data_IF_209280780289
#
_entry.id   IF_209280780289
#
_cell.length_a   1.000
_cell.length_b   1.000
_cell.length_c   1.000
_cell.angle_alpha   90.00
_cell.angle_beta   90.00
_cell.angle_gamma   90.00
#
_symmetry.space_group_name_H-M   'P 1'
#
loop_
_entity.id
_entity.type
_entity.pdbx_description
1 polymer ?
#
# COMPACT_ATOMS: atom_id res chain seq x y z
N UNK A 1 -1.80 -4.44 -25.26
CA UNK A 1 -0.42 -5.03 -24.43
C UNK A 1 0.83 -4.43 -24.46
N UNK A 2 0.62 -3.52 -23.83
CA UNK A 2 2.38 -2.79 -23.63
C UNK A 2 3.84 -3.70 -23.99
N UNK A 3 4.52 -2.87 -24.49
CA UNK A 3 5.92 -3.15 -24.86
C UNK A 3 6.50 -4.16 -23.99
N UNK A 4 6.05 -3.42 -22.85
CA UNK A 4 6.63 -4.63 -20.91
C UNK A 4 6.59 -6.23 -21.25
N UNK A 5 5.46 -6.20 -21.05
CA UNK A 5 5.22 -7.95 -21.14
C UNK A 5 5.66 -8.67 -22.37
N UNK A 6 5.99 -8.05 -23.53
CA UNK A 6 6.46 -8.54 -24.75
C UNK A 6 8.09 -8.96 -23.70
N UNK A 7 9.03 -7.64 -23.37
CA UNK A 7 10.22 -7.73 -22.85
C UNK A 7 10.29 -8.98 -21.60
N UNK A 8 9.08 -9.61 -20.72
CA UNK A 8 9.14 -10.53 -19.87
C UNK A 8 8.67 -12.31 -20.43
N UNK A 9 8.42 -11.76 -21.82
CA UNK A 9 8.12 -13.30 -22.14
C UNK A 9 9.23 -14.36 -23.01
N UNK A 10 9.93 -14.88 -22.27
CA UNK A 10 10.84 -16.08 -22.58
C UNK A 10 11.32 -16.13 -21.53
N UNK A 11 10.95 -17.51 -20.84
CA UNK A 11 11.94 -17.73 -20.00
C UNK A 11 11.24 -19.71 -19.56
N UNK A 12 12.09 -20.25 -20.30
CA UNK A 12 10.93 -21.78 -20.11
C UNK A 12 10.76 -22.01 -18.67
N UNK A 13 9.88 -23.09 -18.25
CA UNK A 13 9.56 -23.34 -17.00
C UNK A 13 10.74 -24.64 -16.54
N UNK A 14 11.73 -24.19 -15.82
CA UNK A 14 12.88 -25.34 -15.45
C UNK A 14 12.15 -25.34 -14.09
N UNK A 15 12.01 -26.99 -13.79
CA UNK A 15 11.74 -27.29 -12.69
C UNK A 15 12.40 -27.13 -11.62
N UNK A 16 12.08 -26.25 -10.31
CA UNK A 16 13.30 -25.68 -9.52
C UNK A 16 13.93 -24.46 -9.03
N UNK A 17 12.97 -23.76 -9.25
CA UNK A 17 12.57 -22.40 -9.03
C UNK A 17 12.58 -22.28 -7.55
N UNK A 18 13.15 -20.92 -7.11
CA UNK A 18 13.72 -20.79 -5.54
C UNK A 18 12.62 -20.09 -5.16
N UNK A 19 11.43 -20.39 -4.10
CA UNK A 19 10.25 -19.66 -4.04
C UNK A 19 10.83 -18.43 -2.94
N UNK A 20 10.43 -17.58 -3.08
CA UNK A 20 10.79 -15.99 -2.46
C UNK A 20 9.53 -15.22 -1.94
N UNK A 21 9.27 -15.43 -0.84
CA UNK A 21 8.09 -14.34 -0.28
C UNK A 21 8.66 -13.33 0.38
N UNK A 22 7.91 -12.31 -0.39
CA UNK A 22 8.40 -10.72 0.64
C UNK A 22 7.62 -9.91 0.80
N UNK A 23 8.00 -9.37 2.04
CA UNK A 23 7.15 -8.41 3.14
C UNK A 23 7.49 -6.67 1.85
N UNK A 24 6.75 -6.82 1.30
CA UNK A 24 6.77 -5.73 0.37
C UNK A 24 6.70 -4.15 0.89
N UNK A 25 6.49 -3.89 2.13
CA UNK A 25 6.25 -2.41 2.70
C UNK A 25 7.09 -2.42 3.62
N UNK A 26 8.34 -3.30 3.78
CA UNK A 26 9.46 -3.22 4.71
C UNK A 26 10.34 -2.49 3.20
N UNK A 27 9.88 -2.76 2.01
CA UNK A 27 11.41 -2.01 1.29
C UNK A 27 10.19 -1.38 0.12
N UNK A 28 9.44 -0.65 0.73
CA UNK A 28 8.69 0.58 -0.11
C UNK A 28 9.64 1.68 -0.48
N UNK A 29 10.61 1.54 0.60
CA UNK A 29 11.86 2.93 0.11
C UNK A 29 12.66 2.33 -0.83
N UNK A 30 12.46 1.68 -1.72
CA UNK A 30 13.14 0.79 -2.42
C UNK A 30 12.66 1.18 -3.55
N UNK A 31 11.49 1.93 -3.66
CA UNK A 31 10.45 1.46 -5.26
C UNK A 31 9.93 3.03 -4.71
N UNK A 32 9.89 3.43 -3.96
CA UNK A 32 9.42 5.07 -3.63
C UNK A 32 10.86 6.04 -2.72
N UNK A 33 11.60 6.22 -3.23
CA UNK A 33 12.55 6.69 -2.05
C UNK A 33 12.15 8.11 -1.43
N UNK A 34 11.90 7.97 -0.39
CA UNK A 34 11.65 9.15 0.48
C UNK A 34 12.28 10.77 0.52
N UNK A 35 13.26 10.86 -0.23
CA UNK A 35 13.85 12.02 -0.56
C UNK A 35 13.53 12.60 -1.92
N UNK A 36 12.88 11.73 -2.50
CA UNK A 36 12.42 12.62 -3.85
C UNK A 36 10.74 12.83 -4.38
N UNK A 37 10.39 13.61 -5.22
CA UNK A 37 8.91 13.59 -5.34
C UNK A 37 8.64 12.42 -5.77
N UNK A 38 7.02 12.18 -4.86
CA UNK A 38 6.11 10.65 -5.56
C UNK A 38 6.61 10.73 -6.57
N UNK A 39 6.77 9.33 -7.47
CA UNK A 39 6.83 9.46 -8.76
C UNK A 39 6.09 7.19 -9.19
N UNK A 40 5.04 7.64 -9.48
CA UNK A 40 4.66 5.73 -9.46
C UNK A 40 5.05 5.66 -11.05
N UNK A 41 5.48 6.64 -12.12
CA UNK A 41 6.82 6.01 -13.23
C UNK A 41 7.80 4.98 -12.95
N UNK A 42 8.54 6.16 -11.74
CA UNK A 42 9.59 5.96 -11.30
C UNK A 42 9.65 4.40 -10.46
N UNK A 43 8.72 4.42 -9.76
CA UNK A 43 8.48 3.07 -9.28
C UNK A 43 8.05 2.22 -10.21
N UNK A 44 7.35 2.18 -10.98
CA UNK A 44 7.17 1.08 -12.44
C UNK A 44 8.25 0.81 -12.85
N UNK A 45 9.31 1.36 -13.17
CA UNK A 45 10.70 0.69 -13.89
C UNK A 45 11.23 0.04 -12.07
N UNK A 46 11.29 0.62 -11.16
CA UNK A 46 11.89 -0.27 -10.04
C UNK A 46 11.36 -1.56 -9.95
N UNK A 47 10.25 -1.82 -9.64
CA UNK A 47 9.17 -2.93 -10.31
C UNK A 47 9.52 -3.67 -10.53
N UNK A 48 9.68 -3.62 -12.19
CA UNK A 48 10.20 -4.38 -13.52
C UNK A 48 11.92 -4.87 -13.30
N UNK A 49 12.52 -3.83 -13.13
CA UNK A 49 13.89 -4.07 -13.09
C UNK A 49 14.22 -5.03 -11.42
N UNK A 50 13.33 -4.85 -10.17
CA UNK A 50 13.60 -5.99 -9.62
C UNK A 50 12.61 -7.13 -9.86
N UNK A 51 12.08 -7.65 -10.29
CA UNK A 51 10.97 -8.32 -10.84
C UNK A 51 12.31 -9.05 -12.11
N UNK A 52 13.03 -8.85 -12.83
CA UNK A 52 13.46 -9.21 -13.86
C UNK A 52 14.85 -9.77 -13.21
N UNK A 53 15.00 -8.60 -12.21
CA UNK A 53 16.84 -9.28 -11.70
C UNK A 53 16.31 -10.66 -10.92
N UNK A 54 14.79 -10.36 -10.19
CA UNK A 54 14.43 -11.97 -9.33
C UNK A 54 14.68 -13.03 -10.08
N UNK A 55 14.15 -12.85 -11.55
CA UNK A 55 13.85 -14.28 -12.05
C UNK A 55 15.15 -14.40 -12.49
N UNK A 56 16.05 -13.54 -13.25
CA UNK A 56 17.46 -14.16 -13.37
C UNK A 56 18.47 -14.57 -12.48
N UNK A 57 18.29 -14.29 -11.31
CA UNK A 57 18.52 -14.98 -9.80
C UNK A 57 17.39 -16.76 -9.71
N UNK A 58 16.99 -16.58 -10.57
CA UNK A 58 16.33 -18.02 -10.45
C UNK A 58 15.03 -17.99 -8.88
N UNK A 59 14.34 -17.05 -8.64
CA UNK A 59 13.28 -17.26 -7.63
C UNK A 59 12.28 -17.06 -8.42
N UNK A 60 11.34 -17.62 -7.82
CA UNK A 60 9.53 -17.47 -8.34
C UNK A 60 9.54 -16.53 -6.60
N UNK A 61 8.62 -15.29 -7.23
CA UNK A 61 8.63 -13.65 -6.47
C UNK A 61 7.00 -14.18 -5.69
N UNK A 62 6.55 -14.10 -4.47
CA UNK A 62 5.21 -13.68 -4.40
C UNK A 62 5.27 -12.39 -3.59
N UNK A 63 4.44 -11.79 -3.39
CA UNK A 63 4.39 -10.43 -2.43
C UNK A 63 3.20 -10.55 -1.39
N UNK A 64 3.57 -10.47 -0.02
CA UNK A 64 2.53 -10.06 1.11
C UNK A 64 2.50 -8.77 1.14
N UNK A 65 1.37 -8.45 1.24
CA UNK A 65 0.57 -7.20 1.90
C UNK A 65 -0.30 -7.01 2.89
N UNK A 66 -0.08 -6.45 3.84
CA UNK A 66 -0.57 -6.31 4.87
C UNK A 66 -2.05 -5.23 4.65
N UNK A 67 -3.26 -5.90 5.22
CA UNK A 67 -4.30 -5.45 4.18
C UNK A 67 -5.71 -5.08 5.92
N UNK A 68 -4.92 -5.42 7.00
CA UNK A 68 -6.04 -4.86 7.93
C UNK A 68 -5.26 -4.95 9.32
N UNK A 69 -5.74 -3.36 9.94
CA UNK A 69 -5.05 -2.88 11.67
C UNK A 69 -6.00 -4.20 12.30
N UNK A 70 -5.90 -5.12 13.13
CA UNK A 70 -6.71 -5.90 13.77
C UNK A 70 -6.34 -5.60 15.12
N UNK A 71 -5.75 -5.73 16.31
CA UNK A 71 -5.09 -5.43 17.29
C UNK A 71 -5.14 -3.91 18.30
N UNK A 72 -5.75 -3.65 19.18
CA UNK A 72 -6.02 -2.47 19.96
C UNK A 72 -4.39 -1.59 19.78
N UNK A 73 -3.64 -2.59 19.80
CA UNK A 73 -2.46 -2.13 20.04
C UNK A 73 -1.60 -1.92 19.11
N UNK A 74 -1.88 -2.36 17.56
CA UNK A 74 -1.82 -1.56 16.12
C UNK A 74 -2.27 -0.32 16.16
N UNK A 75 -3.34 -0.39 16.19
CA UNK A 75 -4.40 0.81 15.94
C UNK A 75 -3.29 1.92 16.93
N UNK A 76 -3.25 1.64 18.14
CA UNK A 76 -2.37 2.55 19.11
C UNK A 76 -1.28 3.01 18.35
N UNK A 77 -0.32 2.06 18.03
CA UNK A 77 0.87 2.70 17.55
C UNK A 77 0.56 3.07 15.71
N UNK A 78 -0.23 2.79 15.23
CA UNK A 78 -0.58 3.76 13.96
C UNK A 78 -1.14 4.89 14.16
N UNK A 79 -2.21 5.24 15.32
CA UNK A 79 -2.77 6.38 15.90
C UNK A 79 -1.21 7.31 15.85
N UNK A 80 -0.52 6.82 16.67
CA UNK A 80 1.16 7.47 17.56
C UNK A 80 1.74 8.13 16.33
N UNK A 81 2.13 7.18 15.07
CA UNK A 81 3.09 7.61 13.90
C UNK A 81 1.92 8.83 12.91
N UNK A 82 0.82 8.08 13.01
CA UNK A 82 -0.11 9.36 12.14
C UNK A 82 -0.01 11.14 12.95
N UNK A 83 0.05 10.84 14.13
CA UNK A 83 0.03 11.91 15.24
C UNK A 83 1.46 12.83 14.74
N UNK A 84 2.39 11.57 14.77
CA UNK A 84 3.87 12.60 14.39
C UNK A 84 3.94 12.90 13.12
N UNK A 85 3.29 12.37 11.90
CA UNK A 85 3.49 12.87 10.85
C UNK A 85 2.82 13.66 10.85
N UNK A 86 1.54 14.22 10.89
CA UNK A 86 0.72 15.54 11.11
C UNK A 86 1.43 16.36 11.76
N UNK A 87 1.81 16.05 13.31
CA UNK A 87 2.97 17.24 13.86
C UNK A 87 3.73 18.27 13.51
N UNK A 88 4.24 16.56 12.77
CA UNK A 88 5.76 17.52 12.07
C UNK A 88 6.08 18.24 10.22
N UNK A 89 4.42 17.99 10.33
CA UNK A 89 3.90 18.01 8.69
C UNK A 89 4.88 16.74 7.50
N UNK A 90 4.93 15.87 8.31
CA UNK A 90 5.72 14.73 7.18
C UNK A 90 4.77 13.82 6.93
N UNK A 91 5.19 13.57 5.36
CA UNK A 91 4.81 12.28 5.32
C UNK A 91 5.84 11.32 4.05
N UNK A 92 5.94 10.62 4.72
CA UNK A 92 7.70 9.72 4.21
C UNK A 92 7.20 8.92 2.70
N UNK A 93 6.01 8.11 2.58
CA UNK A 93 5.28 7.50 1.66
C UNK A 93 3.79 7.92 0.87
N UNK A 94 3.59 7.98 -0.21
CA UNK A 94 2.74 8.17 -0.62
C UNK A 94 1.65 7.48 -0.07
N UNK A 95 0.55 8.30 -0.71
CA UNK A 95 -0.74 8.01 -0.19
C UNK A 95 -1.56 6.59 -1.55
N UNK A 96 -2.09 5.63 -0.43
CA UNK A 96 -2.32 4.41 -1.15
C UNK A 96 -1.03 3.87 -1.84
N UNK A 97 -0.04 3.72 -1.17
CA UNK A 97 0.91 2.61 -1.56
C UNK A 97 1.08 1.26 -1.58
N UNK A 98 0.40 0.53 -0.80
CA UNK A 98 0.17 -0.77 -0.55
C UNK A 98 -0.96 -0.68 -1.85
N UNK A 99 -1.91 -0.36 -2.15
CA UNK A 99 -2.54 -0.38 -3.65
C UNK A 99 -1.61 -0.13 -4.94
N UNK A 100 -0.57 0.32 -4.61
CA UNK A 100 0.14 0.63 -5.76
C UNK A 100 1.23 -0.41 -5.99
N UNK A 101 2.13 -0.39 -5.04
CA UNK A 101 2.61 -1.39 -5.08
C UNK A 101 2.23 -3.21 -5.55
N UNK A 102 1.44 -3.37 -5.14
CA UNK A 102 0.21 -4.41 -5.20
C UNK A 102 -0.15 -4.46 -6.52
N UNK A 103 -0.65 -3.61 -7.66
CA UNK A 103 -1.20 -3.28 -8.89
C UNK A 103 -0.12 -3.44 -9.77
N UNK A 104 1.45 -2.91 -9.33
CA UNK A 104 2.60 -2.71 -9.58
C UNK A 104 3.22 -4.39 -10.12
N UNK A 105 3.43 -5.08 -9.07
CA UNK A 105 3.86 -6.15 -9.04
C UNK A 105 2.69 -7.10 -9.53
N UNK A 106 1.36 -7.27 -9.91
CA UNK A 106 0.74 -7.91 -10.44
C UNK A 106 0.80 -7.54 -11.76
N UNK A 107 0.89 -6.40 -12.63
CA UNK A 107 1.60 -6.16 -13.66
C UNK A 107 2.47 -6.73 -14.26
N UNK A 108 3.57 -6.79 -13.28
CA UNK A 108 4.35 -8.09 -13.73
C UNK A 108 4.69 -9.26 -13.62
N UNK A 109 3.32 -10.05 -13.47
CA UNK A 109 2.64 -11.24 -13.44
C UNK A 109 2.82 -11.86 -11.63
N UNK A 110 3.26 -11.35 -10.79
CA UNK A 110 3.95 -11.61 -9.70
C UNK A 110 2.37 -11.72 -8.87
N UNK A 111 2.32 -12.99 -8.42
CA UNK A 111 1.50 -12.82 -7.07
C UNK A 111 1.44 -12.13 -6.07
N UNK A 112 0.03 -11.61 -5.73
CA UNK A 112 0.37 -10.68 -4.51
C UNK A 112 -0.76 -11.06 -3.50
N UNK A 113 -0.60 -11.24 -2.67
CA UNK A 113 -1.62 -11.95 -1.21
C UNK A 113 -1.57 -10.65 -0.33
N UNK A 114 -3.02 -10.38 -0.03
CA UNK A 114 -3.48 -9.50 0.86
C UNK A 114 -3.65 -10.31 2.35
N UNK A 115 -3.62 -10.26 3.19
CA UNK A 115 -3.53 -10.74 4.63
C UNK A 115 -4.64 -10.41 4.87
N UNK A 116 -5.67 -11.14 4.98
CA UNK A 116 -7.08 -10.87 5.35
C UNK A 116 -7.37 -12.14 6.76
N UNK A 117 -7.30 -12.95 7.33
CA UNK A 117 -7.37 -13.46 8.31
C UNK A 117 -6.56 -13.24 9.31
N UNK A 118 -5.12 -13.35 8.98
CA UNK A 118 -4.00 -12.91 10.84
C UNK A 118 -3.00 -11.69 10.13
N UNK A 119 -2.37 -11.10 10.89
CA UNK A 119 -1.22 -10.38 10.92
C UNK A 119 -0.45 -11.06 9.25
N UNK A 120 0.00 -10.11 8.79
CA UNK A 120 0.84 -9.94 7.86
C UNK A 120 1.50 -11.04 7.78
N UNK A 121 2.43 -11.01 9.14
CA UNK A 121 3.83 -11.70 9.61
C UNK A 121 3.37 -13.13 9.75
N UNK A 122 2.12 -13.36 10.52
CA UNK A 122 1.84 -14.49 10.77
C UNK A 122 1.25 -15.57 9.47
N UNK A 123 0.34 -14.76 9.06
CA UNK A 123 0.15 -15.37 7.39
C UNK A 123 1.10 -15.29 6.67
N UNK A 124 2.57 -14.68 6.26
CA UNK A 124 3.28 -14.70 5.39
C UNK A 124 4.56 -16.15 6.01
N UNK A 125 4.55 -15.57 7.16
CA UNK A 125 5.63 -17.10 7.30
C UNK A 125 4.80 -18.33 7.97
N UNK A 126 3.42 -18.31 7.62
CA UNK A 126 2.94 -19.84 7.81
C UNK A 126 2.93 -20.04 6.23
N UNK A 127 2.71 -19.42 5.28
CA UNK A 127 2.88 -19.77 3.68
C UNK A 127 4.37 -19.81 3.55
N UNK A 128 5.29 -19.08 4.09
CA UNK A 128 6.82 -19.61 3.49
C UNK A 128 7.08 -20.91 4.06
N UNK A 129 6.88 -21.17 5.86
CA UNK A 129 6.88 -22.36 6.37
C UNK A 129 6.19 -23.76 5.64
N UNK A 130 5.24 -23.55 5.04
CA UNK A 130 4.63 -24.94 4.31
C UNK A 130 5.11 -24.79 2.73
N UNK A 131 5.27 -24.09 2.37
CA UNK A 131 6.29 -23.91 1.12
C UNK A 131 7.68 -24.35 0.92
N UNK A 132 8.42 -24.03 1.81
CA UNK A 132 10.08 -24.13 1.92
C UNK A 132 10.23 -22.83 1.10
N UNK A 133 9.58 -21.40 1.16
CA UNK A 133 9.86 -20.22 0.80
C UNK A 133 11.16 -19.54 1.47
N UNK A 134 12.00 -18.69 1.00
CA UNK A 134 12.87 -17.44 1.29
C UNK A 134 12.22 -16.55 2.23
N UNK A 135 12.19 -16.01 2.96
CA UNK A 135 11.63 -14.75 3.38
C UNK A 135 12.50 -13.53 2.76
N UNK A 136 11.63 -12.51 2.32
CA UNK A 136 13.10 -11.07 2.07
C UNK A 136 11.77 -10.19 3.04
N UNK A 137 12.55 -9.77 4.29
CA UNK A 137 11.74 -8.90 5.58
C UNK A 137 12.57 -8.24 6.52
N UNK A 138 12.89 -7.09 6.91
CA UNK A 138 13.44 -6.07 7.69
C UNK A 138 12.57 -6.78 9.10
N UNK A 139 11.60 -6.86 9.03
CA UNK A 139 10.97 -7.38 10.47
C UNK A 139 11.79 -8.49 11.33
N UNK A 140 11.96 -8.43 12.94
CA UNK A 140 12.15 -9.19 13.46
C UNK A 140 11.12 -10.16 13.95
N UNK A 141 9.80 -10.13 13.56
CA UNK A 141 8.96 -10.87 13.90
C UNK A 141 8.97 -11.98 13.48
N UNK A 142 9.58 -12.23 12.53
CA UNK A 142 9.88 -13.90 11.64
C UNK A 142 11.10 -14.56 12.57
N UNK A 143 11.53 -14.31 13.52
CA UNK A 143 12.62 -14.57 14.62
C UNK A 143 12.06 -15.50 15.46
N UNK A 144 10.53 -15.14 15.48
CA UNK A 144 9.88 -15.61 16.73
C UNK A 144 8.90 -17.00 16.45
N UNK A 145 9.05 -17.54 15.11
CA UNK A 145 8.60 -18.63 14.79
C UNK A 145 9.25 -19.83 15.44
N UNK A 146 9.04 -20.74 16.21
CA UNK A 146 9.31 -21.96 16.39
C UNK A 146 9.38 -23.09 15.29
N UNK A 147 10.82 -23.47 14.99
CA UNK A 147 10.72 -24.85 13.82
C UNK A 147 10.35 -24.06 12.19
N UNK A 148 10.65 -22.98 11.85
CA UNK A 148 10.64 -22.25 10.92
C UNK A 148 11.55 -23.30 9.72
N UNK A 149 11.10 -23.13 8.68
CA UNK A 149 11.75 -23.97 7.96
C UNK A 149 11.84 -23.00 6.18
N UNK A 150 12.38 -21.82 7.05
CA UNK A 150 12.34 -20.58 6.02
C UNK A 150 13.51 -19.56 6.55
N UNK A 151 14.47 -19.58 5.38
CA UNK A 151 15.85 -18.56 5.91
C UNK A 151 15.10 -17.11 5.35
N UNK A 152 15.33 -16.35 6.31
CA UNK A 152 15.50 -14.77 6.80
C UNK A 152 15.85 -13.79 5.73
N UNK A 153 15.73 -12.71 4.79
CA UNK A 153 16.92 -12.14 4.34
C UNK A 153 16.45 -10.78 4.46
N UNK A 154 17.42 -9.68 4.81
CA UNK A 154 17.23 -8.78 5.48
C UNK A 154 17.33 -7.32 4.57
N UNK A 155 17.79 -7.78 3.47
CA UNK A 155 17.67 -6.81 2.13
C UNK A 155 18.46 -7.13 0.62
N UNK A 156 18.39 -6.93 -0.16
CA UNK A 156 18.57 -7.11 -1.53
C UNK A 156 19.71 -6.06 -2.04
N UNK A 157 20.42 -6.16 -3.42
CA UNK A 157 20.80 -5.19 -4.31
C UNK A 157 20.96 -6.46 -4.99
N UNK A 158 21.62 -5.64 -6.78
CA UNK A 158 21.44 -6.13 -7.60
C UNK A 158 23.41 -6.17 -8.21
N UNK A 159 23.20 -7.37 -8.53
CA UNK A 159 25.01 -7.97 -8.94
C UNK A 159 24.70 -8.54 -10.49
N UNK A 160 25.37 -7.78 -11.20
CA UNK A 160 25.57 -8.53 -12.76
C UNK A 160 23.88 -8.93 -13.10
N UNK A 161 22.98 -8.34 -13.07
CA UNK A 161 21.81 -8.38 -13.89
C UNK A 161 21.15 -9.39 -12.73
N UNK A 162 21.56 -9.66 -11.39
CA UNK A 162 21.05 -10.66 -10.21
C UNK A 162 20.52 -10.08 -9.43
N UNK A 163 19.24 -10.47 -8.87
CA UNK A 163 18.84 -10.08 -7.52
C UNK A 163 19.62 -10.91 -6.68
N UNK A 164 20.67 -10.13 -5.57
CA UNK A 164 21.47 -10.89 -4.13
C UNK A 164 20.64 -10.69 -3.12
N UNK A 165 20.65 -11.46 -2.48
CA UNK A 165 19.97 -11.45 -0.94
C UNK A 165 20.85 -11.47 0.01
N UNK A 166 20.58 -10.23 0.99
CA UNK A 166 21.21 -10.27 2.19
C UNK A 166 20.86 -11.07 3.42
N UNK A 167 21.57 -12.16 3.70
CA UNK A 167 20.79 -12.90 4.89
C UNK A 167 21.27 -12.33 6.09
N UNK A 168 20.18 -12.26 6.56
CA UNK A 168 19.71 -12.20 8.43
C UNK A 168 20.92 -12.80 9.36
N UNK A 169 22.04 -12.25 9.91
CA UNK A 169 22.56 -12.80 10.43
C UNK A 169 22.44 -12.40 11.73
N UNK A 170 21.46 -11.66 12.34
CA UNK A 170 21.17 -11.76 13.84
C UNK A 170 19.99 -12.35 13.90
N UNK A 171 20.43 -13.81 14.81
CA UNK A 171 18.90 -14.49 14.91
C UNK A 171 18.61 -14.43 16.53
N UNK A 172 19.04 -13.02 17.34
CA UNK A 172 18.50 -12.72 18.85
C UNK A 172 17.34 -12.15 18.48
N UNK A 173 16.45 -12.64 18.97
CA UNK A 173 14.94 -12.05 19.35
C UNK A 173 14.45 -12.25 21.04
N UNK A 174 14.01 -10.94 21.65
CA UNK A 174 13.63 -10.84 22.69
C UNK A 174 12.12 -10.72 22.94
N UNK A 175 10.95 -10.96 22.19
CA UNK A 175 9.66 -11.16 21.82
C UNK A 175 9.45 -12.30 21.72
N UNK A 176 8.24 -12.88 22.67
CA UNK A 176 7.80 -14.09 22.88
C UNK A 176 7.52 -15.25 21.80
N UNK A 177 8.18 -16.22 21.74
CA UNK A 177 8.14 -16.97 20.46
C UNK A 177 6.71 -17.42 20.12
N UNK A 178 6.28 -17.86 18.84
CA UNK A 178 4.79 -17.82 18.43
C UNK A 178 5.24 -19.50 17.62
N UNK A 179 4.17 -19.94 17.66
CA UNK A 179 3.93 -21.43 16.64
C UNK A 179 3.57 -20.54 15.28
N UNK A 180 4.33 -21.57 14.32
CA UNK A 180 3.19 -21.37 13.13
C UNK A 180 1.68 -21.93 12.76
N UNK A 181 0.99 -20.78 12.39
CA UNK A 181 -0.24 -20.95 11.79
C UNK A 181 -0.56 -21.91 10.98
N UNK A 182 -1.14 -23.12 11.49
CA UNK A 182 -1.62 -24.26 10.58
C UNK A 182 -3.00 -24.99 10.36
N UNK A 183 -3.75 -24.83 9.78
CA UNK A 183 -3.55 -24.59 8.37
C UNK A 183 -3.28 -23.20 8.18
N UNK A 184 -2.54 -22.59 6.80
CA UNK A 184 -2.12 -21.47 6.54
C UNK A 184 -3.26 -20.66 6.36
N UNK A 185 -3.01 -19.47 6.87
CA UNK A 185 -4.19 -18.00 7.20
C UNK A 185 -4.28 -17.73 5.39
N UNK A 186 -5.61 -17.63 5.04
CA UNK A 186 -5.97 -17.23 3.97
C UNK A 186 -6.00 -16.06 3.47
N UNK A 187 -5.90 -15.04 2.38
CA UNK A 187 -5.09 -14.04 1.78
C UNK A 187 -6.47 -13.94 0.63
N UNK A 188 -6.21 -12.60 -0.18
CA UNK A 188 -6.79 -12.19 -1.26
C UNK A 188 -5.98 -12.43 -2.30
N UNK A 189 -5.96 -11.99 -3.65
CA UNK A 189 -5.43 -11.16 -4.74
C UNK A 189 -5.56 -10.08 -5.05
N UNK A 190 -6.88 -9.35 -4.29
CA UNK A 190 -7.34 -8.28 -4.11
C UNK A 190 -6.89 -6.90 -3.23
N UNK A 191 -6.43 -6.09 -3.30
CA UNK A 191 -6.61 -4.91 -2.49
C UNK A 191 -7.80 -4.53 -1.75
N UNK A 192 -8.35 -5.39 -0.47
CA UNK A 192 -9.56 -5.20 -0.21
C UNK A 192 -9.64 -3.40 0.24
N UNK A 193 -8.67 -2.80 0.27
CA UNK A 193 -8.75 -1.12 0.07
C UNK A 193 -9.88 -0.42 1.19
N UNK A 194 -11.26 -0.54 0.74
CA UNK A 194 -12.27 -0.09 1.10
C UNK A 194 -13.15 -0.97 1.95
N UNK A 195 -13.26 -2.04 1.00
CA UNK A 195 -14.42 -3.77 1.64
C UNK A 195 -13.74 -4.12 3.03
N UNK A 196 -12.99 -3.60 3.81
CA UNK A 196 -12.87 -3.73 5.08
C UNK A 196 -13.48 -3.17 5.58
N UNK A 197 -14.92 -2.45 5.15
CA UNK A 197 -15.91 -2.15 6.12
C UNK A 197 -16.99 -2.72 6.51
N UNK A 198 -16.22 -4.23 6.34
CA UNK A 198 -17.34 -5.29 7.10
C UNK A 198 -17.35 -4.93 8.76
N UNK A 199 -16.35 -3.92 9.15
CA UNK A 199 -16.02 -3.65 10.75
C UNK A 199 -16.70 -2.32 10.35
N UNK A 200 -17.60 -1.50 9.97
CA UNK A 200 -18.10 -0.21 10.09
C UNK A 200 -17.09 1.04 10.32
N UNK A 201 -15.91 0.93 9.97
CA UNK A 201 -15.29 1.99 9.93
C UNK A 201 -14.14 2.32 9.16
N UNK A 202 -13.57 3.43 9.02
CA UNK A 202 -12.74 3.83 7.81
C UNK A 202 -11.48 4.61 8.19
N UNK A 203 -10.39 4.03 9.23
CA UNK A 203 -9.62 4.74 9.31
C UNK A 203 -8.18 5.22 8.64
N UNK A 204 -8.02 6.70 8.47
CA UNK A 204 -6.95 6.86 7.51
C UNK A 204 -6.27 8.20 8.13
N UNK A 205 -4.64 8.03 8.07
CA UNK A 205 -3.86 9.39 8.36
C UNK A 205 -4.66 10.39 7.60
N UNK A 206 -3.07 11.13 7.71
CA UNK A 206 -2.85 12.58 6.67
C UNK A 206 -2.89 11.90 5.40
N UNK A 207 -2.69 12.17 4.23
CA UNK A 207 -2.46 11.69 2.68
C UNK A 207 -0.82 12.34 2.63
N UNK A 208 -1.29 13.83 2.81
CA UNK A 208 0.03 14.45 2.34
C UNK A 208 0.85 15.44 3.24
N UNK A 209 1.92 15.63 2.94
CA UNK A 209 2.98 16.60 4.47
C UNK A 209 1.82 17.96 4.16
N UNK A 210 0.96 18.21 3.72
CA UNK A 210 0.63 19.74 3.59
C UNK A 210 -0.91 20.15 4.57
N UNK A 211 -0.91 19.06 5.44
CA UNK A 211 -2.17 19.06 6.11
C UNK A 211 -2.17 20.29 7.58
N UNK A 212 -1.07 20.82 7.44
CA UNK A 212 -0.96 22.51 8.51
C UNK A 212 -1.98 23.23 7.64
N UNK A 213 -1.33 23.11 6.42
CA UNK A 213 -1.79 24.38 5.03
C UNK A 213 -3.42 24.24 4.62
N UNK A 214 -4.05 22.64 4.34
CA UNK A 214 -5.28 22.04 4.09
C UNK A 214 -5.53 21.15 5.26
N UNK A 215 -6.88 21.45 5.09
CA UNK A 215 -7.70 20.06 5.75
C UNK A 215 -7.47 18.86 5.35
N UNK A 216 -7.13 17.26 6.02
CA UNK A 216 -7.35 16.08 5.46
C UNK A 216 -7.96 16.45 4.47
N UNK A 217 -7.00 15.46 2.74
CA UNK A 217 -7.78 15.52 2.19
C UNK A 217 -8.78 14.43 1.72
N UNK A 218 -9.19 13.24 2.74
CA UNK A 218 -10.16 12.27 2.87
C UNK A 218 -11.75 13.07 3.52
N UNK A 219 -11.26 13.82 4.50
CA UNK A 219 -12.67 14.62 4.77
C UNK A 219 -13.12 15.31 3.97
N UNK A 220 -12.24 16.09 2.69
CA UNK A 220 -12.67 17.34 1.46
C UNK A 220 -13.27 16.23 0.56
N UNK A 221 -13.02 14.85 0.26
CA UNK A 221 -13.74 13.91 -0.65
C UNK A 221 -14.95 13.22 -0.25
N UNK A 222 -15.01 13.24 0.88
CA UNK A 222 -15.86 12.54 1.98
C UNK A 222 -17.47 12.25 1.03
N UNK A 223 -17.99 13.20 0.77
CA UNK A 223 -19.09 12.88 -0.16
C UNK A 223 -19.00 12.13 -1.56
N UNK A 224 -17.85 12.11 -2.06
CA UNK A 224 -17.58 11.20 -3.07
C UNK A 224 -17.52 9.48 -2.87
N UNK A 225 -17.04 9.69 -1.24
CA UNK A 225 -16.83 8.19 -0.48
C UNK A 225 -17.79 7.70 -0.06
N UNK A 226 -19.44 8.40 0.15
CA UNK A 226 -20.29 8.47 0.67
C UNK A 226 -21.18 7.28 -0.90
N UNK A 227 -21.09 8.40 -1.85
CA UNK A 227 -21.64 7.92 -3.37
C UNK A 227 -20.84 6.71 -3.28
N UNK A 228 -19.88 6.02 -3.51
CA UNK A 228 -19.28 4.66 -3.05
C UNK A 228 -19.88 3.76 -2.11
N UNK A 229 -19.77 4.53 -1.08
CA UNK A 229 -20.71 3.81 -0.08
C UNK A 229 -21.90 2.87 -0.39
N UNK A 230 -23.30 4.00 -0.43
CA UNK A 230 -24.51 3.82 -1.42
C UNK A 230 -24.04 2.83 -2.85
N UNK A 231 -22.99 2.86 -3.28
CA UNK A 231 -23.14 1.61 -4.28
C UNK A 231 -22.38 0.51 -4.11
N UNK A 232 -21.75 0.37 -3.19
CA UNK A 232 -21.89 -0.89 -2.43
C UNK A 232 -22.89 -1.36 -1.63
N UNK A 233 -24.01 -0.72 -1.34
CA UNK A 233 -25.44 -0.82 -0.75
C UNK A 233 -25.44 -1.26 1.03
N UNK A 234 -24.41 -0.67 1.24
CA UNK A 234 -24.68 -0.58 2.70
C UNK A 234 -25.32 0.59 3.20
N UNK A 235 -26.41 -0.29 4.11
CA UNK A 235 -27.68 0.63 4.79
C UNK A 235 -27.04 1.24 6.05
N UNK A 236 -25.80 0.87 7.09
CA UNK A 236 -25.53 1.66 7.82
C UNK A 236 -23.98 2.64 7.75
N UNK A 237 -24.39 4.12 8.67
CA UNK A 237 -23.33 4.90 8.49
C UNK A 237 -22.11 3.69 9.08
N UNK A 238 -20.79 4.78 8.59
CA UNK A 238 -19.49 4.62 8.80
C UNK A 238 -19.05 5.02 9.43
N UNK A 239 -18.30 4.80 10.57
CA UNK A 239 -17.45 5.60 11.48
C UNK A 239 -16.39 5.87 10.62
N UNK A 240 -15.78 7.31 9.94
CA UNK A 240 -14.92 7.80 9.39
C UNK A 240 -13.92 8.52 10.55
N UNK A 241 -12.53 8.44 10.97
CA UNK A 241 -11.67 8.68 12.02
C UNK A 241 -10.33 9.19 10.87
N UNK A 242 -10.06 10.41 10.77
CA UNK A 242 -9.09 11.02 10.21
C UNK A 242 -8.27 12.35 11.33
N UNK A 243 -6.83 12.52 11.16
CA UNK A 243 -6.24 13.33 12.32
C UNK A 243 -6.04 14.28 10.91
N UNK A 244 -6.24 15.45 12.07
CA UNK A 244 -6.17 17.39 11.91
C UNK A 244 -5.16 17.45 12.83
N UNK A 245 -4.48 18.74 12.49
CA UNK A 245 -4.21 19.63 12.86
C UNK A 245 -4.62 21.47 13.40
N UNK A 246 -5.08 21.66 14.11
CA UNK A 246 -5.81 22.43 15.00
C UNK A 246 -4.90 23.26 16.62
N UNK A 247 -4.10 23.78 16.26
CA UNK A 247 -3.08 23.62 16.97
C UNK A 247 -2.29 22.82 17.83
N UNK A 248 -3.32 21.51 18.48
CA UNK A 248 -2.71 20.48 18.65
C UNK A 248 -3.19 19.59 17.34
N UNK A 249 -2.51 17.70 17.32
CA UNK A 249 -3.40 16.89 16.87
C UNK A 249 -4.83 16.42 17.31
N UNK A 250 -5.80 16.46 16.79
CA UNK A 250 -7.20 15.94 16.94
C UNK A 250 -7.36 14.79 15.65
N UNK A 251 -8.10 14.07 16.37
CA UNK A 251 -8.88 13.17 15.29
C UNK A 251 -11.16 13.59 15.31
N UNK A 252 -10.90 14.03 13.03
CA UNK A 252 -12.26 14.06 13.55
C UNK A 252 -12.65 12.27 13.27
N UNK A 253 -14.12 12.12 14.28
CA UNK A 253 -14.76 11.76 14.05
C UNK A 253 -16.02 11.57 13.68
N UNK A 254 -16.75 10.61 12.85
CA UNK A 254 -17.78 11.48 12.03
C UNK A 254 -18.63 9.67 11.46
N UNK A 255 -19.79 9.88 12.39
CA UNK A 255 -20.60 8.41 11.30
C UNK A 255 -21.09 9.10 10.05
N UNK A 256 -20.86 8.61 9.35
CA UNK A 256 -21.03 9.21 7.83
C UNK A 256 -21.95 8.01 7.15
N UNK A 257 -23.36 8.73 6.72
CA UNK A 257 -24.02 7.38 6.32
C UNK A 257 -23.96 7.35 4.67
N UNK A 258 -24.35 6.23 3.97
CA UNK A 258 -24.22 6.35 2.68
C UNK A 258 -25.38 7.38 1.82
N UNK A 259 -24.39 7.48 0.93
CA UNK A 259 -24.88 8.92 0.31
C UNK A 259 -25.16 8.96 -1.21
N UNK A 260 -25.63 8.63 -1.83
CA UNK A 260 -25.89 8.58 -3.65
C UNK A 260 -25.52 9.85 -4.16
N UNK A 261 -25.63 11.11 -3.89
CA UNK A 261 -25.84 12.51 -4.56
C UNK A 261 -24.42 12.75 -5.38
N UNK A 262 -23.45 11.88 -5.52
CA UNK A 262 -22.00 12.06 -6.24
C UNK A 262 -21.85 10.78 -7.14
N UNK A 263 -22.47 10.00 -7.28
CA UNK A 263 -22.49 8.35 -7.56
C UNK A 263 -22.07 8.87 -9.28
N UNK A 264 -22.36 9.84 -10.19
CA UNK A 264 -21.94 10.03 -11.18
C UNK A 264 -20.62 10.30 -11.38
N UNK A 265 -20.01 11.21 -10.33
CA UNK A 265 -18.34 11.23 -10.47
C UNK A 265 -17.59 10.27 -10.29
N UNK A 266 -17.91 9.21 -9.46
CA UNK A 266 -17.00 7.68 -9.89
C UNK A 266 -17.00 7.30 -10.70
N UNK A 267 -17.52 7.18 -12.14
CA UNK A 267 -17.43 6.78 -13.31
C UNK A 267 -16.37 7.69 -14.13
N UNK A 268 -16.31 9.16 -13.77
CA UNK A 268 -15.51 9.96 -13.94
C UNK A 268 -14.15 11.02 -13.30
N UNK A 269 -13.12 10.30 -13.35
CA UNK A 269 -11.92 10.69 -12.48
C UNK A 269 -11.74 12.21 -12.65
N UNK A 270 -11.23 12.49 -13.78
CA UNK A 270 -11.01 13.95 -14.33
C UNK A 270 -12.10 14.65 -13.37
N UNK A 271 -13.86 14.47 -13.88
CA UNK A 271 -14.18 15.51 -13.44
C UNK A 271 -14.43 15.63 -12.19
N UNK A 272 -14.26 14.41 -11.34
CA UNK A 272 -14.82 14.13 -10.04
C UNK A 272 -12.85 14.79 -9.13
N UNK A 273 -12.36 14.69 -9.82
CA UNK A 273 -10.80 15.57 -9.17
C UNK A 273 -11.26 17.21 -9.24
N UNK A 274 -11.67 17.27 -10.44
CA UNK A 274 -11.74 19.34 -11.22
C UNK A 274 -13.02 19.40 -9.92
N UNK A 275 -13.69 18.55 -9.70
CA UNK A 275 -15.04 19.36 -8.80
C UNK A 275 -14.07 19.64 -7.25
N UNK A 276 -13.35 18.88 -6.99
CA UNK A 276 -12.64 19.08 -5.62
C UNK A 276 -11.73 19.97 -5.47
N UNK A 277 -10.91 20.29 -6.31
CA UNK A 277 -9.03 20.61 -6.73
C UNK A 277 -9.02 21.36 -7.52
N UNK A 278 -9.76 21.43 -8.60
CA UNK A 278 -9.56 22.64 -9.71
C UNK A 278 -8.80 23.98 -9.36
N UNK A 279 -9.63 24.06 -8.17
CA UNK A 279 -9.15 25.90 -7.59
C UNK A 279 -7.80 25.75 -6.90
N UNK A 280 -7.14 24.68 -6.48
CA UNK A 280 -6.32 24.80 -5.66
C UNK A 280 -5.28 25.17 -5.53
N UNK A 281 -4.57 26.12 -4.61
CA UNK A 281 -3.22 26.91 -4.61
C UNK A 281 -2.45 26.63 -3.90
N UNK A 282 -1.10 26.48 -4.65
CA UNK A 282 0.10 26.08 -3.84
C UNK A 282 0.41 27.34 -2.67
N UNK A 283 0.53 26.90 -1.20
CA UNK A 283 0.51 28.24 -0.03
C UNK A 283 2.13 28.61 -0.09
N UNK A 284 2.01 30.02 0.15
CA UNK A 284 3.62 30.37 0.65
C UNK A 284 4.61 29.78 1.09
N UNK A 285 5.90 29.87 0.47
CA UNK A 285 6.66 28.97 1.42
C UNK A 285 6.60 27.62 1.24
N UNK A 286 5.47 27.27 0.47
CA UNK A 286 5.86 25.43 0.66
C UNK A 286 6.83 25.10 -0.69
N UNK A 287 7.55 23.85 -0.72
CA UNK A 287 8.55 23.96 -1.81
C UNK A 287 7.87 23.10 -3.44
N UNK A 288 8.80 23.14 -4.24
CA UNK A 288 7.81 22.24 -4.79
C UNK A 288 7.58 21.00 -5.20
N UNK A 289 8.48 20.53 -4.01
CA UNK A 289 8.28 18.57 -3.93
C UNK A 289 7.09 18.71 -2.68
N UNK A 290 6.83 19.30 -2.06
CA UNK A 290 6.20 19.08 -1.03
C UNK A 290 4.54 19.59 -1.76
N UNK A 291 4.90 20.33 -2.82
CA UNK A 291 3.24 20.84 -3.39
C UNK A 291 3.13 19.76 -4.13
N UNK A 292 4.25 18.79 -4.93
CA UNK A 292 3.56 17.69 -6.06
C UNK A 292 3.69 16.92 -5.16
N UNK A 293 4.05 16.43 -4.14
CA UNK A 293 3.49 15.02 -3.17
C UNK A 293 1.95 15.73 -2.93
N UNK A 294 1.86 16.61 -2.26
CA UNK A 294 0.31 17.35 -2.36
C UNK A 294 -0.70 17.03 -3.48
N UNK A 295 -0.80 17.36 -4.54
CA UNK A 295 -1.17 17.28 -5.62
C UNK A 295 -1.05 15.98 -6.25
N UNK A 296 -0.14 15.06 -5.98
CA UNK A 296 -0.06 13.35 -5.82
C UNK A 296 -1.13 12.86 -5.21
N UNK A 297 -1.08 13.19 -4.05
CA UNK A 297 -2.15 13.12 -2.92
C UNK A 297 -3.73 13.15 -3.14
N UNK A 298 -3.81 14.20 -3.90
CA UNK A 298 -5.26 14.45 -3.98
C UNK A 298 -5.71 13.49 -5.01
N UNK A 299 -4.85 13.26 -6.42
CA UNK A 299 -5.21 12.69 -7.76
C UNK A 299 -5.58 11.03 -6.87
N UNK A 300 -4.64 10.48 -6.14
CA UNK A 300 -4.47 9.12 -5.56
C UNK A 300 -5.83 8.71 -4.83
N UNK A 301 -6.56 10.07 -4.07
CA UNK A 301 -7.32 9.45 -2.86
C UNK A 301 -8.41 9.65 -3.50
N UNK A 302 -8.60 11.07 -4.94
CA UNK A 302 -9.94 10.89 -5.56
C UNK A 302 -9.63 9.47 -6.31
N UNK A 303 -8.72 9.00 -7.18
CA UNK A 303 -8.76 8.03 -8.21
C UNK A 303 -9.18 7.04 -7.64
N UNK A 304 -8.38 6.75 -5.65
CA UNK A 304 -8.58 5.16 -5.45
C UNK A 304 -10.31 4.71 -5.35
N UNK A 305 -11.09 6.15 -5.10
CA UNK A 305 -12.51 5.57 -5.16
C UNK A 305 -13.29 5.48 -6.63
N UNK A 306 -12.66 5.92 -7.53
CA UNK A 306 -13.20 5.89 -8.92
C UNK A 306 -12.56 4.56 -10.18
N UNK A 307 -11.24 4.31 -9.29
CA UNK A 307 -10.89 3.19 -9.55
C UNK A 307 -11.68 1.76 -9.01
N UNK A 308 -11.86 1.67 -7.29
CA UNK A 308 -12.76 0.67 -6.76
C UNK A 308 -14.25 0.71 -7.58
N UNK A 309 -14.63 1.75 -7.75
CA UNK A 309 -16.24 1.81 -8.94
C UNK A 309 -15.98 1.37 -9.92
N UNK A 310 -14.91 1.61 -10.44
CA UNK A 310 -14.82 1.13 -11.73
C UNK A 310 -14.05 -0.16 -12.11
N UNK A 311 -13.94 -1.21 -11.41
CA UNK A 311 -13.00 -1.85 -11.39
C UNK A 311 -11.92 -2.06 -11.80
N UNK A 312 -11.11 -0.78 -12.15
CA UNK A 312 -9.80 -0.56 -12.63
C UNK A 312 -8.78 -0.24 -11.26
N UNK A 313 -7.72 -0.74 -11.79
CA UNK A 313 -5.99 -0.69 -11.10
C UNK A 313 -6.01 0.94 -10.64
N UNK A 314 -5.60 1.82 -9.71
CA UNK A 314 -5.25 2.90 -9.15
C UNK A 314 -4.27 3.29 -10.02
N UNK A 315 -3.41 2.73 -10.18
CA UNK A 315 -2.07 2.97 -11.09
C UNK A 315 -2.25 3.24 -12.05
N UNK A 316 -3.64 2.69 -13.17
CA UNK A 316 -4.35 3.30 -14.18
C UNK A 316 -4.35 4.35 -14.85
N UNK A 317 -4.96 5.08 -13.25
CA UNK A 317 -6.33 6.21 -13.22
C UNK A 317 -4.93 7.12 -13.39
N UNK A 318 -3.92 7.18 -12.45
CA UNK A 318 -2.95 7.81 -11.92
C UNK A 318 -2.24 8.54 -13.23
N UNK A 319 -1.41 7.05 -14.49
CA UNK A 319 -0.70 6.54 -15.36
C UNK A 319 -1.43 7.67 -16.25
N UNK A 320 -2.54 7.83 -16.51
CA UNK A 320 -3.95 8.05 -17.78
C UNK A 320 -4.51 9.55 -17.51
N UNK A 321 -4.26 9.93 -16.15
CA UNK A 321 -5.43 11.20 -15.82
C UNK A 321 -4.41 12.38 -15.18
N UNK A 322 -3.05 11.95 -14.05
CA UNK A 322 -2.52 12.62 -12.70
C UNK A 322 -1.67 13.69 -14.02
N UNK A 323 -1.52 14.89 -13.98
CA UNK A 323 -0.99 15.64 -15.05
C UNK A 323 0.62 16.20 -14.59
N UNK A 324 0.63 15.68 -13.05
CA UNK A 324 1.93 15.66 -12.45
C UNK A 324 1.96 14.39 -11.93
N UNK A 325 3.17 13.60 -11.64
CA UNK A 325 3.39 12.38 -11.56
C UNK A 325 4.54 12.40 -10.27
#
# INVERSE_FOLDING_TARGET
MDEISSKLATTSLSTGKRLLYIDILNFSASFFPVNEHWSFRKARWQVVDFVRFAKNANYDIKVFIDASIESEEAINKWKKRRETEVRNGERRFPQAMNTLLGDLFKRCGVEVCYSTEADNDDTLASHAHHDGASVLSRDRDFLRYKGRRYDIFLDFYVNKNKLVLNPRKDMHCTATKRDIITPAPAYTNSDPGIVTLSRHFYYRGTPSPLTHHFTNTHIVVRPLRQAYYSHLGLESSILETFPLLDGEVRWDEALVPPDSCMKDLLGEPKKAYEYFFKDMKRPQGVSDKEWSNHVYATYAVVFELCGLYMGVPLFDLLVAHAVHP
#
